data_IF_208105535819
#
_entry.id   IF_208105535819
#
_cell.length_a   1.000
_cell.length_b   1.000
_cell.length_c   1.000
_cell.angle_alpha   90.00
_cell.angle_beta   90.00
_cell.angle_gamma   90.00
#
_symmetry.space_group_name_H-M   'P 1'
#
loop_
_entity.id
_entity.type
_entity.pdbx_description
1 polymer ?
#
# COMPACT_ATOMS: atom_id res chain seq x y z
N UNK A 1 25.26 12.99 -9.61
CA UNK A 1 24.67 14.43 -8.71
C UNK A 1 25.54 15.16 -9.12
N UNK A 2 26.64 15.22 -8.33
CA UNK A 2 27.41 16.22 -8.10
C UNK A 2 28.07 17.22 -9.40
N UNK A 3 28.76 15.97 -10.53
CA UNK A 3 28.90 16.61 -11.81
C UNK A 3 27.75 17.13 -12.51
N UNK A 4 26.45 17.12 -12.55
CA UNK A 4 25.90 17.26 -13.31
C UNK A 4 25.38 19.12 -12.99
N UNK A 5 25.69 19.21 -11.54
CA UNK A 5 24.89 20.36 -11.17
C UNK A 5 25.70 21.54 -11.55
N UNK A 6 27.38 20.77 -11.53
CA UNK A 6 28.19 21.92 -12.30
C UNK A 6 28.21 22.30 -13.55
N UNK A 7 28.05 21.72 -14.17
CA UNK A 7 27.43 21.54 -15.39
C UNK A 7 26.12 22.53 -15.92
N UNK A 8 25.65 23.17 -15.19
CA UNK A 8 23.91 23.92 -15.09
C UNK A 8 24.71 25.10 -15.85
N UNK A 9 24.05 25.96 -16.05
CA UNK A 9 24.50 27.46 -16.72
C UNK A 9 23.00 27.96 -16.26
N UNK A 10 22.91 29.25 -15.79
CA UNK A 10 21.68 30.11 -15.75
C UNK A 10 21.33 30.37 -16.88
N UNK A 11 19.93 30.34 -17.40
CA UNK A 11 19.51 31.01 -18.82
C UNK A 11 19.67 29.94 -20.19
N UNK A 12 20.38 28.36 -19.98
CA UNK A 12 21.09 26.94 -21.00
C UNK A 12 20.15 26.53 -20.53
N UNK A 13 19.55 25.24 -21.27
CA UNK A 13 19.23 24.25 -21.16
C UNK A 13 19.97 23.44 -20.14
N UNK A 14 19.03 22.64 -18.60
CA UNK A 14 19.82 21.88 -18.24
C UNK A 14 20.67 20.73 -19.16
N UNK A 15 22.21 20.32 -18.51
CA UNK A 15 22.23 18.97 -19.99
C UNK A 15 22.01 18.03 -19.45
N UNK A 16 21.54 16.86 -20.48
CA UNK A 16 21.09 15.48 -21.20
C UNK A 16 21.23 15.30 -19.29
N UNK A 17 20.30 14.52 -18.12
CA UNK A 17 20.52 13.44 -17.36
C UNK A 17 21.44 12.55 -17.78
N UNK A 18 21.87 11.28 -17.23
CA UNK A 18 21.84 10.47 -17.15
C UNK A 18 20.71 9.67 -17.75
N UNK A 19 21.27 8.61 -19.22
CA UNK A 19 19.87 8.15 -19.41
C UNK A 19 19.50 7.25 -18.23
N UNK A 20 18.17 7.09 -18.29
CA UNK A 20 17.34 6.56 -17.39
C UNK A 20 17.80 5.01 -17.81
N UNK A 21 17.68 4.13 -16.67
CA UNK A 21 18.61 3.01 -16.70
C UNK A 21 17.12 1.95 -17.43
N UNK A 22 17.99 1.38 -18.70
CA UNK A 22 17.34 1.08 -19.79
C UNK A 22 16.00 -0.32 -19.19
N UNK A 23 15.78 -0.67 -17.94
CA UNK A 23 15.57 -1.31 -17.43
C UNK A 23 14.78 -0.51 -16.17
N UNK A 24 14.71 0.45 -15.90
CA UNK A 24 14.06 1.24 -15.22
C UNK A 24 12.55 0.75 -15.35
N UNK A 25 11.69 0.19 -16.39
CA UNK A 25 10.62 0.22 -16.43
C UNK A 25 10.36 -1.37 -16.37
N UNK A 26 11.21 -2.37 -16.26
CA UNK A 26 11.67 -4.09 -15.92
C UNK A 26 10.79 -4.30 -14.50
N UNK A 27 9.44 -4.71 -14.48
CA UNK A 27 8.93 -5.31 -13.30
C UNK A 27 9.67 -6.51 -12.94
N UNK A 28 10.30 -7.14 -13.40
CA UNK A 28 10.82 -8.38 -12.99
C UNK A 28 10.60 -9.19 -11.97
N UNK A 29 10.20 -8.28 -10.75
CA UNK A 29 9.67 -9.35 -9.55
C UNK A 29 8.18 -9.59 -9.41
N UNK A 30 7.78 -10.65 -9.72
CA UNK A 30 6.46 -11.01 -9.08
C UNK A 30 5.91 -11.28 -8.16
N UNK A 31 4.50 -10.55 -7.77
CA UNK A 31 4.12 -10.74 -6.19
C UNK A 31 2.88 -11.94 -6.83
N UNK A 32 2.75 -12.34 -5.53
CA UNK A 32 1.54 -13.22 -5.32
C UNK A 32 0.25 -12.65 -4.95
N UNK A 33 -0.75 -13.04 -5.09
CA UNK A 33 -1.96 -11.79 -4.44
C UNK A 33 -2.51 -12.92 -3.54
N UNK A 34 -1.94 -14.24 -2.87
CA UNK A 34 -2.62 -15.19 -2.11
C UNK A 34 -1.53 -14.52 -1.28
N UNK A 35 -0.53 -14.27 -1.04
CA UNK A 35 0.38 -13.84 0.28
C UNK A 35 0.42 -12.48 0.46
N UNK A 36 -0.15 -11.62 1.26
CA UNK A 36 -0.74 -10.35 1.41
C UNK A 36 0.41 -10.14 2.98
N UNK A 37 1.34 -9.89 3.11
CA UNK A 37 2.25 -9.91 4.10
C UNK A 37 2.04 -8.47 4.58
N UNK A 38 2.67 -8.34 6.06
CA UNK A 38 3.05 -7.17 6.69
C UNK A 38 1.24 -6.46 7.45
N UNK A 39 1.77 -5.57 8.06
CA UNK A 39 0.78 -5.09 8.21
C UNK A 39 -0.50 -3.81 7.85
N UNK A 40 -1.82 -3.71 7.16
CA UNK A 40 -2.13 -3.23 7.08
C UNK A 40 -3.74 -2.19 7.41
N UNK A 41 -4.20 -1.05 7.02
CA UNK A 41 -5.15 -0.59 7.62
C UNK A 41 -5.92 -0.11 6.67
N UNK A 42 -7.02 -0.55 6.48
CA UNK A 42 -8.31 0.41 5.80
C UNK A 42 -9.26 1.55 6.55
N UNK A 43 -9.56 2.58 6.25
CA UNK A 43 -10.30 3.56 7.12
C UNK A 43 -11.98 3.19 5.76
N UNK A 44 -12.80 3.16 6.53
CA UNK A 44 -14.17 3.59 5.57
C UNK A 44 -15.10 4.27 6.05
N UNK A 45 -15.50 5.74 6.16
CA UNK A 45 -15.87 6.69 6.54
C UNK A 45 -15.11 6.64 8.21
N UNK A 46 -16.16 6.31 9.16
CA UNK A 46 -15.85 6.56 10.59
C UNK A 46 -14.55 5.33 11.33
N UNK A 47 -14.89 4.40 10.29
CA UNK A 47 -14.42 2.73 10.73
C UNK A 47 -12.83 2.65 10.09
N UNK A 48 -12.30 1.77 11.22
CA UNK A 48 -10.67 1.65 10.92
C UNK A 48 -10.72 0.03 11.16
N UNK A 49 -10.19 -0.39 10.29
CA UNK A 49 -10.06 -1.67 10.29
C UNK A 49 -8.16 -2.11 10.38
N UNK A 50 -7.78 -2.31 11.38
CA UNK A 50 -6.67 -3.17 11.13
C UNK A 50 -6.27 -4.42 11.71
N UNK A 51 -5.39 -4.72 10.33
CA UNK A 51 -4.53 -5.91 10.26
C UNK A 51 -2.99 -5.97 10.62
N UNK A 52 -3.00 -7.22 11.76
CA UNK A 52 -1.60 -7.24 12.27
C UNK A 52 -1.20 -8.17 11.88
N UNK A 53 0.52 -8.44 11.78
CA UNK A 53 1.13 -9.96 11.97
C UNK A 53 0.90 -10.35 13.38
N UNK A 54 1.05 -11.86 13.33
CA UNK A 54 0.87 -12.30 14.58
C UNK A 54 2.33 -13.34 14.60
N UNK A 55 3.23 -13.68 15.21
CA UNK A 55 3.89 -14.82 15.57
C UNK A 55 3.82 -15.73 15.06
N UNK A 56 2.20 -16.50 14.78
CA UNK A 56 1.87 -17.47 14.74
C UNK A 56 1.48 -17.45 12.87
N UNK A 57 1.70 -16.54 12.38
CA UNK A 57 1.52 -16.43 10.81
C UNK A 57 -0.17 -16.10 10.43
N UNK A 58 -1.19 -16.29 11.25
CA UNK A 58 -2.41 -15.66 10.86
C UNK A 58 -2.25 -14.46 11.27
N UNK A 59 -2.82 -13.37 10.46
CA UNK A 59 -3.23 -12.18 10.86
C UNK A 59 -4.40 -11.75 12.02
N UNK A 60 -4.19 -10.85 12.82
CA UNK A 60 -5.38 -10.67 13.68
C UNK A 60 -5.68 -9.20 12.73
N UNK A 61 -7.19 -9.67 13.27
CA UNK A 61 -8.09 -8.27 12.42
C UNK A 61 -8.81 -7.44 13.75
N UNK A 62 -8.33 -6.10 14.22
CA UNK A 62 -9.34 -5.55 15.04
C UNK A 62 -10.50 -4.14 14.33
N UNK A 63 -10.96 -3.85 14.70
CA UNK A 63 -12.13 -2.88 14.27
C UNK A 63 -12.38 -1.73 15.22
N UNK A 64 -12.59 -0.74 14.67
CA UNK A 64 -12.66 0.54 15.56
C UNK A 64 -13.53 1.67 14.94
N UNK A 65 -14.44 2.07 15.80
CA UNK A 65 -15.41 3.19 14.87
C UNK A 65 -14.74 4.55 15.57
N UNK A 66 -13.57 5.18 14.77
CA UNK A 66 -12.63 6.29 15.15
C UNK A 66 -13.95 7.87 15.68
N UNK A 67 -14.95 7.67 15.49
CA UNK A 67 -15.68 8.99 15.82
C UNK A 67 -15.33 8.99 17.38
N UNK A 68 -16.39 7.60 17.49
CA UNK A 68 -16.68 7.50 19.19
C UNK A 68 -15.54 6.71 19.88
N UNK A 69 -14.65 6.39 19.61
CA UNK A 69 -13.21 5.47 20.10
C UNK A 69 -11.80 6.23 19.22
N UNK A 70 -11.49 7.77 18.47
CA UNK A 70 -10.60 8.58 18.10
C UNK A 70 -8.93 7.55 18.68
N UNK A 71 -9.04 6.91 20.00
CA UNK A 71 -7.78 6.43 20.35
C UNK A 71 -7.71 4.80 20.56
N UNK A 72 -8.44 4.18 19.77
CA UNK A 72 -8.54 2.54 19.40
C UNK A 72 -8.43 1.66 20.43
N UNK A 73 -9.37 2.35 21.33
CA UNK A 73 -9.65 1.57 22.95
C UNK A 73 -10.21 0.38 22.92
N UNK A 74 -11.01 0.30 21.87
CA UNK A 74 -12.39 -0.77 21.90
C UNK A 74 -12.68 -1.65 20.68
N UNK A 75 -12.19 -2.76 21.13
CA UNK A 75 -12.09 -3.26 19.50
C UNK A 75 -13.74 -3.74 19.09
N UNK A 76 -14.18 -3.50 17.96
CA UNK A 76 -15.59 -3.89 17.49
C UNK A 76 -15.63 -4.85 16.88
N UNK A 77 -14.44 -5.73 16.69
CA UNK A 77 -14.71 -7.15 15.82
C UNK A 77 -15.15 -8.12 15.82
N UNK A 78 -15.89 -8.35 17.40
CA UNK A 78 -16.76 -9.40 17.65
C UNK A 78 -17.88 -8.31 17.99
N UNK A 79 -18.04 -7.68 18.54
CA UNK A 79 -19.48 -6.56 18.73
C UNK A 79 -20.19 -6.41 16.92
N UNK A 80 -19.42 -5.96 16.09
CA UNK A 80 -19.85 -5.91 14.55
C UNK A 80 -19.53 -6.90 13.77
N UNK A 81 -19.70 -8.08 13.47
CA UNK A 81 -18.72 -8.96 13.17
C UNK A 81 -19.56 -9.62 11.24
N UNK A 82 -20.20 -8.19 10.69
CA UNK A 82 -21.19 -8.14 9.60
C UNK A 82 -20.16 -7.10 8.59
N UNK A 83 -19.56 -6.06 9.97
CA UNK A 83 -19.10 -4.92 9.24
C UNK A 83 -17.30 -5.42 9.16
N UNK A 84 -16.66 -6.08 10.20
CA UNK A 84 -15.29 -6.65 10.20
C UNK A 84 -15.61 -7.45 8.76
N UNK A 85 -16.54 -8.12 8.77
CA UNK A 85 -16.43 -9.42 6.73
C UNK A 85 -16.14 -8.15 6.14
N UNK A 86 -16.97 -7.26 5.96
CA UNK A 86 -16.99 -6.51 4.45
C UNK A 86 -16.04 -5.88 4.65
N UNK A 87 -15.41 -5.08 5.64
CA UNK A 87 -13.92 -3.96 5.47
C UNK A 87 -13.02 -5.24 5.23
N UNK A 88 -12.71 -6.40 5.40
CA UNK A 88 -11.70 -7.44 5.25
C UNK A 88 -11.72 -7.61 4.22
N UNK A 89 -13.00 -7.81 3.38
CA UNK A 89 -13.00 -8.31 1.67
C UNK A 89 -12.87 -7.00 1.07
N UNK A 90 -12.87 -5.47 1.97
CA UNK A 90 -12.41 -4.50 0.84
C UNK A 90 -10.97 -4.51 1.11
N UNK A 91 -10.60 -4.60 2.38
CA UNK A 91 -8.95 -4.54 2.42
C UNK A 91 -8.23 -5.40 1.34
N UNK A 92 -8.71 -6.55 1.47
CA UNK A 92 -8.07 -7.65 0.67
C UNK A 92 -8.18 -7.40 -0.76
N UNK A 93 -9.37 -7.13 -1.27
CA UNK A 93 -9.61 -6.30 -2.46
C UNK A 93 -8.60 -4.84 -3.20
N UNK A 94 -8.53 -4.50 -2.04
CA UNK A 94 -7.47 -3.18 -2.50
C UNK A 94 -5.97 -3.64 -2.45
N UNK A 95 -5.62 -4.62 -1.72
CA UNK A 95 -4.32 -5.22 -1.50
C UNK A 95 -4.21 -5.36 -3.01
N UNK A 96 -4.90 -6.76 -2.96
CA UNK A 96 -5.22 -7.48 -4.55
C UNK A 96 -4.80 -6.46 -5.71
N UNK A 97 -5.55 -5.17 -5.79
CA UNK A 97 -5.13 -3.89 -6.69
C UNK A 97 -3.99 -3.67 -6.74
N UNK A 98 -3.07 -3.49 -5.39
CA UNK A 98 -1.64 -3.28 -5.44
C UNK A 98 -1.04 -3.95 -6.09
N UNK A 99 -1.19 -5.38 -5.49
CA UNK A 99 -0.30 -6.53 -6.41
C UNK A 99 -0.08 -6.26 -8.16
N UNK A 100 -1.50 -5.72 -8.44
CA UNK A 100 -1.94 -5.84 -9.65
C UNK A 100 -0.85 -4.56 -10.11
N UNK A 101 -0.68 -3.62 -10.03
CA UNK A 101 0.08 -2.48 -10.25
C UNK A 101 1.60 -2.57 -10.14
N UNK A 102 1.83 -3.44 -8.81
CA UNK A 102 3.34 -4.11 -8.67
C UNK A 102 4.05 -4.83 -9.55
N UNK A 103 3.09 -5.99 -10.34
CA UNK A 103 3.01 -6.65 -11.48
C UNK A 103 3.08 -6.41 -12.75
N UNK A 104 2.67 -4.77 -12.62
CA UNK A 104 2.34 -3.89 -13.72
C UNK A 104 0.99 -4.54 -14.98
N UNK A 105 0.12 -4.91 -14.24
CA UNK A 105 -0.97 -4.40 -15.18
C UNK A 105 -1.75 -3.33 -15.24
N UNK A 106 -1.84 -2.41 -14.47
CA UNK A 106 -1.82 -1.47 -14.34
C UNK A 106 -1.50 -0.59 -15.66
N UNK A 107 -0.58 -0.63 -16.39
CA UNK A 107 0.34 -0.05 -17.30
C UNK A 107 0.97 -0.65 -18.94
N UNK A 108 -0.22 -1.65 -18.81
CA UNK A 108 0.07 -2.09 -20.56
C UNK A 108 -0.96 -0.80 -21.38
N UNK A 109 0.31 -0.03 -21.99
CA UNK A 109 -0.34 0.77 -23.23
C UNK A 109 0.12 -0.12 -24.21
#
# INVERSE_FOLDING_TARGET
>A
LLALQKQQKPGQPNPAGPAPDADAASLETQYSKDELPGAAALVDGNFKLLKMETRQGKPKFTLYDLAKDPGEKQDLSQVDPQRLKKMKAALTEWQHSVVDSLNGKDYAD
#
